data_IF_666484159677
#
_entry.id   IF_666484159677
#
_cell.length_a   1.000
_cell.length_b   1.000
_cell.length_c   1.000
_cell.angle_alpha   90.00
_cell.angle_beta   90.00
_cell.angle_gamma   90.00
#
_symmetry.space_group_name_H-M   'P 1'
#
loop_
_entity.id
_entity.type
_entity.pdbx_description
1 polymer ?
#
# COMPACT_ATOMS: atom_id res chain seq x y z
N UNK A 1 -16.04 4.18 31.17
CA UNK A 1 -16.63 4.56 29.52
C UNK A 1 -15.29 5.08 28.77
N UNK A 2 -14.83 3.71 28.50
CA UNK A 2 -13.89 3.82 27.27
C UNK A 2 -14.35 4.46 26.38
N UNK A 3 -13.80 5.62 25.29
CA UNK A 3 -14.18 5.48 24.31
C UNK A 3 -13.65 4.85 23.40
N UNK A 4 -14.48 4.18 22.34
CA UNK A 4 -14.10 3.22 21.46
C UNK A 4 -13.58 4.49 20.53
N UNK A 5 -12.01 4.39 20.11
CA UNK A 5 -11.41 5.17 19.36
C UNK A 5 -12.44 5.40 17.86
N UNK A 6 -12.83 6.77 17.81
CA UNK A 6 -13.90 6.78 16.11
C UNK A 6 -12.98 5.50 15.17
N UNK A 7 -13.76 4.79 14.52
CA UNK A 7 -12.95 4.37 13.37
C UNK A 7 -12.43 5.60 11.85
N UNK A 8 -11.15 5.70 11.99
CA UNK A 8 -10.59 6.73 11.34
C UNK A 8 -10.49 6.44 9.67
N UNK A 9 -10.17 7.24 8.88
CA UNK A 9 -9.81 6.70 7.60
C UNK A 9 -8.03 6.79 7.67
N UNK A 10 -7.51 8.13 8.11
CA UNK A 10 -6.32 8.08 8.32
C UNK A 10 -5.77 7.94 9.54
N UNK A 11 -4.05 7.58 10.04
CA UNK A 11 -3.74 7.56 11.16
C UNK A 11 -2.61 8.52 10.86
N UNK A 12 -1.99 8.85 12.32
CA UNK A 12 -0.96 9.68 12.50
C UNK A 12 0.62 9.77 12.61
N UNK A 13 0.51 7.70 12.20
CA UNK A 13 1.99 6.58 12.25
C UNK A 13 1.96 6.05 11.09
N UNK A 14 2.94 6.31 10.74
CA UNK A 14 3.61 5.01 9.80
C UNK A 14 5.04 4.33 9.89
N UNK A 15 5.14 3.43 9.85
CA UNK A 15 5.99 2.34 9.66
C UNK A 15 6.60 2.20 8.26
N UNK A 16 8.13 2.67 8.50
CA UNK A 16 9.20 2.33 7.27
C UNK A 16 10.42 1.23 7.57
N UNK A 17 10.87 0.82 6.54
CA UNK A 17 12.31 0.36 6.78
C UNK A 17 13.20 0.89 6.07
N UNK A 18 14.24 1.24 5.90
CA UNK A 18 15.34 2.18 6.22
C UNK A 18 16.12 1.03 5.13
N UNK A 19 16.31 0.92 3.27
CA UNK A 19 16.75 0.25 3.19
C UNK A 19 18.16 -0.07 3.35
N UNK A 20 18.79 -1.64 3.25
CA UNK A 20 19.93 -1.86 3.29
C UNK A 20 20.82 -2.81 2.12
N UNK A 21 19.86 -2.82 1.45
CA UNK A 21 20.16 -3.05 -0.27
C UNK A 21 18.78 -2.74 -1.10
N UNK A 22 18.95 -1.99 -1.95
CA UNK A 22 17.89 -1.55 -2.93
C UNK A 22 18.66 -1.58 -4.59
N UNK A 23 17.78 -2.45 -5.40
CA UNK A 23 17.80 -2.75 -6.98
C UNK A 23 16.77 -3.21 -7.55
N UNK A 24 16.39 -3.08 -8.91
CA UNK A 24 15.26 -3.57 -9.30
C UNK A 24 15.14 -5.03 -9.14
N UNK A 25 14.55 -5.75 -8.60
CA UNK A 25 14.56 -7.48 -7.99
C UNK A 25 14.04 -7.93 -9.85
N UNK A 26 15.23 -8.60 -9.83
CA UNK A 26 14.78 -9.57 -10.56
C UNK A 26 13.49 -11.23 -10.70
N UNK A 27 13.26 -11.04 -9.81
CA UNK A 27 11.38 -11.93 -9.66
C UNK A 27 10.81 -11.52 -9.74
N UNK A 28 10.44 -10.19 -9.93
CA UNK A 28 9.46 -9.50 -9.87
C UNK A 28 9.61 -8.55 -11.35
N UNK A 29 10.63 -8.73 -11.70
CA UNK A 29 10.69 -8.04 -13.44
C UNK A 29 9.67 -8.39 -14.37
N UNK A 30 9.34 -9.35 -14.12
CA UNK A 30 7.99 -10.01 -15.19
C UNK A 30 6.49 -9.57 -14.97
N UNK A 31 6.47 -9.56 -13.76
CA UNK A 31 5.07 -8.88 -13.64
C UNK A 31 4.93 -7.65 -12.88
N UNK A 32 5.87 -6.86 -12.57
CA UNK A 32 6.20 -5.38 -12.29
C UNK A 32 6.40 -4.40 -13.34
N UNK A 33 5.43 -4.04 -14.22
CA UNK A 33 5.35 -3.39 -15.54
C UNK A 33 6.32 -2.14 -15.19
N UNK A 34 6.40 -1.15 -13.44
CA UNK A 34 6.92 -0.05 -13.13
C UNK A 34 7.84 -0.24 -12.71
N UNK A 35 8.61 -1.59 -13.11
CA UNK A 35 10.08 -1.61 -12.48
C UNK A 35 11.04 -1.11 -13.72
N UNK A 36 11.87 -0.45 -13.26
CA UNK A 36 13.27 0.03 -14.46
C UNK A 36 14.02 -0.45 -14.21
N UNK A 37 15.02 -0.17 -15.17
CA UNK A 37 16.40 -0.94 -15.15
C UNK A 37 17.05 -0.27 -13.91
N UNK A 38 18.13 -0.38 -13.58
CA UNK A 38 19.24 0.42 -12.81
C UNK A 38 20.14 0.96 -14.22
N UNK A 39 20.69 2.46 -14.19
CA UNK A 39 21.21 3.07 -14.69
C UNK A 39 23.03 3.09 -14.27
N UNK A 40 22.77 2.49 -12.66
CA UNK A 40 23.66 2.69 -11.56
C UNK A 40 23.83 1.47 -10.75
N UNK A 41 25.36 1.13 -10.63
CA UNK A 41 25.61 -0.13 -9.74
C UNK A 41 24.89 -0.08 -8.15
N UNK A 42 24.72 -0.91 -7.86
CA UNK A 42 23.43 -1.47 -6.69
C UNK A 42 24.27 -0.64 -5.47
N UNK A 43 24.90 -0.63 -5.33
CA UNK A 43 25.63 0.41 -3.70
C UNK A 43 24.91 1.58 -4.03
N UNK A 44 24.80 2.24 -5.20
CA UNK A 44 25.18 3.86 -5.55
C UNK A 44 23.33 3.90 -5.49
N UNK A 45 22.55 3.53 -5.93
CA UNK A 45 21.08 2.92 -6.34
C UNK A 45 20.84 2.92 -4.23
N UNK A 46 21.56 1.76 -3.76
CA UNK A 46 20.89 1.94 -2.68
C UNK A 46 21.47 3.28 -1.79
N UNK A 47 22.40 3.88 -1.72
CA UNK A 47 23.06 5.00 -1.33
C UNK A 47 21.77 6.15 -2.22
N UNK A 48 21.56 6.68 -3.06
CA UNK A 48 20.43 7.34 -3.42
C UNK A 48 19.12 7.00 -2.96
N UNK A 49 18.54 6.14 -2.82
CA UNK A 49 17.07 5.76 -2.35
C UNK A 49 17.04 5.87 -0.54
N UNK A 50 18.16 5.17 0.20
CA UNK A 50 18.31 6.11 1.47
C UNK A 50 18.20 7.33 1.55
N UNK A 51 18.75 8.57 0.78
CA UNK A 51 18.95 9.99 1.20
C UNK A 51 17.88 10.34 0.86
N UNK A 52 16.75 9.93 -0.12
CA UNK A 52 15.26 9.65 -0.75
C UNK A 52 14.45 9.52 0.70
N UNK A 53 14.75 7.94 1.17
CA UNK A 53 13.63 7.92 2.42
C UNK A 53 14.12 8.28 3.61
N UNK A 54 15.33 8.88 3.52
CA UNK A 54 15.64 9.70 5.03
C UNK A 54 14.58 11.38 4.77
N UNK A 55 14.98 11.95 3.74
CA UNK A 55 14.04 13.19 2.97
C UNK A 55 12.51 12.74 3.37
N UNK A 56 12.21 12.11 3.10
CA UNK A 56 10.61 11.48 3.35
C UNK A 56 10.25 11.18 4.66
N UNK A 57 11.22 10.49 5.66
CA UNK A 57 10.94 10.95 6.69
C UNK A 57 10.87 11.86 7.44
N UNK A 58 11.96 12.49 6.81
CA UNK A 58 12.23 13.95 7.42
C UNK A 58 11.15 14.58 7.55
N UNK A 59 10.35 14.80 6.29
CA UNK A 59 9.63 15.35 5.70
C UNK A 59 8.12 15.48 6.36
N UNK A 60 7.57 13.71 6.84
CA UNK A 60 6.86 13.59 7.39
C UNK A 60 6.96 13.59 8.74
N UNK A 61 8.31 13.18 9.64
CA UNK A 61 7.90 14.11 10.71
C UNK A 61 8.30 15.26 11.22
N UNK A 62 8.33 16.25 10.27
CA UNK A 62 8.28 17.92 10.61
C UNK A 62 6.64 18.24 10.11
N UNK A 63 5.85 17.09 9.65
CA UNK A 63 4.29 17.34 9.37
C UNK A 63 3.44 17.36 10.55
N UNK A 64 4.55 16.58 11.69
CA UNK A 64 3.98 16.12 12.69
C UNK A 64 3.36 14.46 13.13
N UNK A 65 3.59 13.86 11.96
CA UNK A 65 3.76 12.37 11.71
C UNK A 65 4.62 11.55 12.59
N UNK A 66 4.36 10.69 13.58
CA UNK A 66 4.90 9.83 14.04
C UNK A 66 5.49 8.74 13.30
N UNK A 67 6.87 8.71 12.64
CA UNK A 67 7.85 7.92 11.96
C UNK A 67 8.35 7.30 12.88
N UNK A 68 8.03 5.52 12.97
CA UNK A 68 8.75 4.40 13.22
C UNK A 68 9.43 3.91 11.63
N UNK A 69 10.81 3.95 12.24
CA UNK A 69 12.15 3.49 11.47
C UNK A 69 12.81 2.38 11.77
N UNK A 70 12.97 1.18 11.13
CA UNK A 70 13.45 -0.02 11.33
C UNK A 70 14.31 -0.17 10.33
N UNK A 71 15.77 -0.08 10.36
CA UNK A 71 17.23 -0.87 10.11
C UNK A 71 16.89 -2.11 9.06
N UNK A 72 16.57 -2.12 7.93
CA UNK A 72 16.59 -3.61 6.89
C UNK A 72 18.37 -3.95 7.29
N UNK A 73 18.34 -5.25 7.11
CA UNK A 73 19.40 -6.21 7.84
C UNK A 73 20.33 -6.76 6.27
N UNK A 74 21.31 -6.57 6.41
CA UNK A 74 22.25 -7.33 5.50
C UNK A 74 22.03 -8.83 4.72
N UNK A 75 21.60 -9.81 5.79
CA UNK A 75 21.30 -11.30 5.14
C UNK A 75 19.88 -11.20 6.40
N UNK A 76 19.23 -12.05 5.51
CA UNK A 76 18.90 -12.37 3.75
C UNK A 76 19.08 -10.91 2.89
N UNK A 77 19.26 -11.13 1.66
CA UNK A 77 19.46 -9.87 0.64
C UNK A 77 17.51 -9.60 0.55
N UNK A 78 16.89 -8.66 0.47
CA UNK A 78 15.78 -8.12 0.60
C UNK A 78 15.81 -6.71 -0.35
N UNK A 79 16.27 -6.71 -1.94
CA UNK A 79 15.90 -5.49 -2.34
C UNK A 79 14.69 -4.53 -1.96
N UNK A 80 13.45 -5.23 -2.08
CA UNK A 80 12.03 -4.77 -1.80
C UNK A 80 12.18 -4.40 0.06
N UNK A 81 12.60 -4.96 0.80
CA UNK A 81 12.38 -4.27 2.17
C UNK A 81 11.88 -3.04 2.27
N UNK A 82 12.15 -1.79 1.39
CA UNK A 82 12.15 -1.41 1.80
C UNK A 82 10.53 -1.13 1.27
N UNK A 83 9.87 -1.93 1.51
CA UNK A 83 7.84 -1.41 1.26
C UNK A 83 7.46 -2.57 1.93
N UNK A 84 7.29 -2.48 3.20
CA UNK A 84 6.83 -3.45 4.47
C UNK A 84 4.68 -3.37 4.41
N UNK A 85 4.71 -2.60 3.38
CA UNK A 85 2.78 -2.43 3.00
C UNK A 85 2.18 -3.61 2.47
N UNK A 86 3.47 -4.33 1.57
CA UNK A 86 3.20 -5.98 0.65
C UNK A 86 2.93 -6.75 2.07
N UNK A 87 3.93 -6.73 3.03
CA UNK A 87 3.63 -8.14 4.34
C UNK A 87 3.49 -7.56 5.52
N UNK A 88 2.84 -6.78 6.13
CA UNK A 88 2.39 -6.60 6.84
C UNK A 88 1.37 -5.53 6.49
N UNK A 89 0.02 -5.34 7.81
CA UNK A 89 -0.58 -4.27 7.86
C UNK A 89 -0.76 -4.30 9.53
N UNK A 90 -1.62 -3.31 9.85
CA UNK A 90 -1.82 -2.94 11.57
C UNK A 90 -3.97 -2.38 11.31
N UNK A 91 -4.89 -2.58 12.57
CA UNK A 91 -5.63 -2.48 12.50
C UNK A 91 -5.94 -1.89 13.55
N UNK A 92 -7.21 -0.85 13.48
CA UNK A 92 -7.58 -0.15 14.92
C UNK A 92 -7.89 -1.24 16.26
N UNK A 93 -8.43 -2.39 15.63
CA UNK A 93 -8.52 -2.97 16.75
C UNK A 93 -7.68 -3.92 17.63
N UNK A 94 -6.29 -3.31 17.17
CA UNK A 94 -5.30 -3.35 17.29
C UNK A 94 -4.69 -5.57 16.66
N UNK A 95 -5.52 -6.04 15.94
CA UNK A 95 -4.95 -7.02 15.11
C UNK A 95 -3.58 -6.28 14.19
N UNK A 96 -3.23 -7.37 14.01
CA UNK A 96 -2.01 -7.75 12.38
C UNK A 96 -2.14 -8.14 11.66
N UNK A 97 -2.29 -8.54 10.35
CA UNK A 97 -2.33 -9.44 9.18
C UNK A 97 -0.47 -9.40 9.07
N UNK A 98 -0.09 -10.64 9.03
CA UNK A 98 0.95 -10.76 7.99
C UNK A 98 0.03 -12.01 6.39
N UNK A 99 0.90 -11.02 5.51
CA UNK A 99 0.91 -11.49 4.02
C UNK A 99 1.44 -12.55 3.54
N UNK A 100 1.01 -13.39 2.59
CA UNK A 100 1.88 -14.51 1.71
C UNK A 100 2.01 -13.65 0.54
N UNK A 101 3.27 -13.66 -0.28
CA UNK A 101 4.34 -13.18 -0.93
C UNK A 101 4.58 -13.57 -2.28
N UNK A 102 4.11 -13.47 -3.14
CA UNK A 102 4.00 -14.03 -5.12
C UNK A 102 5.70 -14.48 -5.06
N UNK A 103 6.99 -13.47 -4.88
CA UNK A 103 7.93 -13.47 -5.35
C UNK A 103 8.69 -14.19 -3.85
N UNK A 104 9.64 -15.50 -3.88
CA UNK A 104 10.38 -15.93 -2.93
C UNK A 104 10.92 -15.30 -2.34
N UNK A 105 11.87 -14.50 -3.17
CA UNK A 105 12.69 -13.46 -1.99
C UNK A 105 12.15 -12.48 -1.26
N UNK A 106 10.86 -12.16 -1.49
CA UNK A 106 9.59 -11.32 -0.46
C UNK A 106 9.47 -11.81 0.19
N UNK A 107 9.47 -13.27 0.24
CA UNK A 107 8.53 -14.06 2.05
C UNK A 107 9.56 -14.03 2.66
N UNK A 108 11.03 -13.51 2.30
CA UNK A 108 11.52 -13.56 4.13
C UNK A 108 11.97 -11.87 4.39
N UNK A 109 11.11 -11.09 3.82
CA UNK A 109 10.92 -9.72 4.43
C UNK A 109 10.17 -9.78 5.80
N UNK A 110 9.40 -10.88 5.88
CA UNK A 110 8.51 -10.58 7.16
C UNK A 110 9.66 -10.88 8.08
N UNK A 111 9.08 -10.11 9.30
CA UNK A 111 9.93 -9.66 10.36
C UNK A 111 9.67 -9.42 11.63
N UNK A 112 9.71 -10.52 12.27
CA UNK A 112 9.53 -11.02 13.88
C UNK A 112 9.82 -10.04 14.93
N UNK A 113 11.12 -9.10 14.71
CA UNK A 113 11.49 -7.97 15.40
C UNK A 113 10.43 -6.74 15.30
N UNK A 114 10.12 -6.63 14.46
CA UNK A 114 9.22 -5.17 14.11
C UNK A 114 7.86 -6.10 14.91
N UNK A 115 7.27 -7.08 14.88
CA UNK A 115 6.35 -7.33 15.60
C UNK A 115 6.27 -7.13 17.00
N UNK A 116 7.86 -7.37 17.78
CA UNK A 116 7.78 -7.49 18.87
C UNK A 116 7.67 -6.04 19.32
N UNK A 117 8.42 -5.12 18.38
CA UNK A 117 8.47 -3.45 19.09
C UNK A 117 7.14 -2.80 19.11
N UNK A 118 6.16 -3.35 18.01
CA UNK A 118 4.89 -2.88 17.89
C UNK A 118 4.20 -3.51 18.94
N UNK A 119 4.25 -4.44 19.69
CA UNK A 119 3.47 -4.99 20.72
C UNK A 119 4.42 -3.92 22.22
N UNK A 120 5.23 -3.59 22.08
CA UNK A 120 5.86 -2.20 22.92
C UNK A 120 4.87 -1.19 22.75
N UNK A 121 4.83 -0.62 21.86
CA UNK A 121 4.55 1.16 21.79
C UNK A 121 2.57 0.54 21.49
N UNK A 122 2.07 -0.33 20.85
CA UNK A 122 0.60 -0.24 20.59
C UNK A 122 0.08 -1.57 21.47
N UNK A 123 -1.37 -1.50 21.88
CA UNK A 123 -2.27 -2.69 22.01
C UNK A 123 -2.44 -3.63 20.83
N UNK A 124 -1.22 -4.78 20.64
CA UNK A 124 -1.55 -5.68 19.99
C UNK A 124 -2.44 -6.90 20.09
N UNK A 125 -3.31 -6.68 19.67
CA UNK A 125 -4.68 -7.94 20.23
C UNK A 125 -4.44 -9.48 19.81
N UNK A 126 -3.85 -9.69 18.85
CA UNK A 126 -3.87 -10.92 17.38
C UNK A 126 -2.50 -10.69 16.47
N UNK A 127 -2.04 -11.78 16.20
CA UNK A 127 -1.48 -11.79 15.07
C UNK A 127 -1.79 -12.71 14.09
N UNK A 128 -2.54 -12.59 12.87
CA UNK A 128 -3.30 -13.54 11.95
C UNK A 128 -2.27 -13.31 10.78
N UNK A 129 -1.97 -15.12 10.81
CA UNK A 129 -0.54 -15.48 9.59
C UNK A 129 -1.36 -15.67 8.52
N UNK A 130 -1.53 -15.05 7.21
CA UNK A 130 -2.05 -15.54 5.87
C UNK A 130 -0.41 -16.56 4.89
N UNK A 131 0.55 -16.17 5.39
CA UNK A 131 1.52 -17.11 5.08
C UNK A 131 1.67 -18.54 4.50
N UNK A 132 0.83 -19.34 5.47
CA UNK A 132 0.56 -20.85 4.96
C UNK A 132 -0.05 -20.87 3.89
N UNK A 133 -0.83 -19.53 2.93
CA UNK A 133 -1.28 -19.84 1.69
C UNK A 133 -0.36 -19.89 0.56
N UNK A 134 1.31 -19.59 0.80
CA UNK A 134 2.83 -19.61 -0.04
C UNK A 134 2.37 -21.11 -0.54
N UNK A 135 1.86 -21.79 0.66
CA UNK A 135 1.82 -23.54 0.12
C UNK A 135 0.92 -24.16 -1.20
N UNK A 136 0.08 -23.06 -1.02
CA UNK A 136 -1.06 -23.18 -2.21
C UNK A 136 -0.65 -22.53 -3.32
N UNK A 137 0.14 -22.14 -3.46
CA UNK A 137 0.32 -20.78 -4.47
C UNK A 137 -0.67 -19.03 -4.74
N UNK A 138 -1.26 -19.35 -3.25
CA UNK A 138 -2.45 -18.38 -3.19
C UNK A 138 -1.40 -16.99 -2.75
N UNK A 139 -1.34 -16.12 -2.86
CA UNK A 139 -0.92 -14.59 -2.59
C UNK A 139 -1.75 -13.72 -2.69
N UNK A 140 -1.15 -12.58 -1.69
CA UNK A 140 -2.30 -11.29 -1.18
C UNK A 140 -0.92 -10.39 -0.76
N UNK A 141 -0.35 -9.38 -1.50
CA UNK A 141 0.33 -8.15 -1.36
C UNK A 141 -0.21 -6.95 -0.26
N UNK A 142 -0.38 -7.60 0.91
CA UNK A 142 -1.13 -6.51 1.91
C UNK A 142 -1.64 -5.52 0.85
N UNK A 143 -1.65 -3.92 1.75
CA UNK A 143 -1.52 -2.68 0.71
C UNK A 143 -1.64 -2.21 -0.37
N UNK A 144 -0.37 -3.10 -0.53
CA UNK A 144 -0.39 -2.35 -1.97
C UNK A 144 -1.85 -3.58 -3.04
N UNK A 145 -1.97 -4.60 -2.62
CA UNK A 145 -2.96 -5.18 -3.12
C UNK A 145 -4.53 -4.77 -2.57
N UNK A 146 -4.78 -4.26 -1.02
CA UNK A 146 -5.75 -3.54 -0.69
C UNK A 146 -5.52 -2.43 -0.65
N UNK A 147 -6.65 -1.71 -0.87
CA UNK A 147 -6.63 -0.62 -0.50
C UNK A 147 -8.34 -0.05 -0.07
N UNK A 148 -8.33 0.39 1.33
CA UNK A 148 -8.98 0.38 2.13
C UNK A 148 -9.85 1.62 2.48
N UNK A 149 -11.19 1.36 2.54
CA UNK A 149 -12.24 2.38 2.77
C UNK A 149 -12.29 2.10 4.41
N UNK A 150 -11.44 2.53 4.97
CA UNK A 150 -12.01 1.98 6.72
C UNK A 150 -13.39 2.58 7.36
N UNK A 151 -13.90 3.72 7.04
CA UNK A 151 -14.59 3.95 7.46
C UNK A 151 -16.11 3.39 6.91
N UNK A 152 -16.41 2.72 5.74
CA UNK A 152 -17.41 2.05 5.22
C UNK A 152 -16.68 0.14 4.89
N UNK A 153 -16.10 0.00 5.76
CA UNK A 153 -15.44 -1.32 5.90
C UNK A 153 -15.35 -2.09 4.38
N UNK A 154 -14.97 -1.30 3.61
CA UNK A 154 -14.80 -1.60 1.73
C UNK A 154 -13.44 -2.00 1.73
N UNK A 155 -12.90 -3.30 1.11
CA UNK A 155 -11.75 -3.68 0.89
C UNK A 155 -11.46 -3.22 -0.89
N UNK A 156 -10.66 -2.47 -1.78
CA UNK A 156 -10.76 -2.49 -2.84
C UNK A 156 -9.71 -3.18 -3.73
N UNK A 157 -10.16 -3.86 -4.71
CA UNK A 157 -8.87 -5.44 -4.85
C UNK A 157 -8.53 -5.42 -6.39
N UNK A 158 -7.92 -5.13 -6.75
CA UNK A 158 -7.26 -5.45 -8.10
C UNK A 158 -6.82 -6.77 -8.36
N UNK A 159 -7.49 -7.65 -8.93
CA UNK A 159 -6.99 -9.13 -9.02
C UNK A 159 -5.97 -9.20 -10.08
N UNK A 160 -4.82 -10.06 -9.57
CA UNK A 160 -3.60 -10.44 -10.24
C UNK A 160 -2.53 -11.29 -9.60
N UNK A 161 -1.65 -11.65 -10.13
CA UNK A 161 -0.44 -12.66 -9.19
C UNK A 161 -0.44 -12.58 -7.63
N UNK A 162 -0.63 -11.04 -7.31
CA UNK A 162 -0.16 -10.42 -5.97
C UNK A 162 -1.78 -10.18 -4.77
N UNK A 163 -3.00 -10.44 -5.70
CA UNK A 163 -4.03 -11.09 -5.46
C UNK A 163 -5.32 -11.64 -5.40
N UNK A 164 -4.90 -13.29 -4.59
CA UNK A 164 -5.72 -14.54 -5.12
C UNK A 164 -6.88 -14.40 -3.90
N UNK A 165 -8.46 -14.46 -4.94
CA UNK A 165 -9.82 -13.90 -4.40
C UNK A 165 -9.62 -15.07 -3.32
N UNK A 166 -9.37 -16.42 -3.11
CA UNK A 166 -9.22 -17.02 -1.89
C UNK A 166 -8.91 -16.26 -0.68
N UNK A 167 -7.66 -15.59 -0.56
CA UNK A 167 -6.84 -15.39 0.59
C UNK A 167 -7.83 -13.92 0.45
N UNK A 168 -7.94 -13.30 -0.44
CA UNK A 168 -8.94 -11.70 -0.02
C UNK A 168 -9.93 -12.06 0.91
N UNK A 169 -10.91 -12.97 0.51
CA UNK A 169 -12.14 -13.70 0.98
C UNK A 169 -11.35 -13.99 2.48
N UNK A 170 -10.71 -14.82 2.62
CA UNK A 170 -10.68 -14.80 4.04
C UNK A 170 -10.05 -13.86 4.72
N UNK A 171 -9.29 -12.77 4.32
CA UNK A 171 -8.87 -11.31 4.94
C UNK A 171 -10.21 -10.49 5.24
N UNK A 172 -11.11 -10.63 4.52
CA UNK A 172 -11.92 -9.91 3.92
C UNK A 172 -13.17 -10.55 5.29
N UNK A 173 -13.25 -11.73 5.75
CA UNK A 173 -13.51 -12.25 6.77
C UNK A 173 -13.62 -11.86 8.17
N UNK A 174 -11.90 -12.26 7.91
CA UNK A 174 -11.68 -12.07 9.45
C UNK A 174 -11.74 -10.66 9.85
N UNK A 175 -11.14 -9.70 8.95
CA UNK A 175 -11.36 -8.28 9.43
C UNK A 175 -12.44 -7.67 9.13
N UNK A 176 -13.38 -8.30 8.63
CA UNK A 176 -14.84 -7.54 8.47
C UNK A 176 -14.73 -6.99 7.91
N UNK A 177 -14.16 -6.46 6.55
CA UNK A 177 -14.28 -6.08 5.20
C UNK A 177 -15.51 -6.26 3.91
N UNK A 178 -15.89 -5.34 3.65
CA UNK A 178 -16.53 -6.40 2.53
C UNK A 178 -15.52 -5.73 0.85
N UNK A 179 -15.12 -6.89 0.02
CA UNK A 179 -14.01 -7.08 -0.86
C UNK A 179 -14.94 -6.44 -1.78
N UNK A 180 -14.50 -5.62 -2.50
CA UNK A 180 -14.67 -4.99 -4.14
C UNK A 180 -13.62 -5.04 -5.19
N UNK A 181 -13.78 -6.64 -5.55
CA UNK A 181 -12.65 -7.41 -6.68
C UNK A 181 -13.28 -6.94 -8.17
N UNK A 182 -12.18 -6.56 -8.61
CA UNK A 182 -11.96 -6.30 -10.19
C UNK A 182 -10.80 -6.23 -11.04
N UNK A 183 -10.74 -6.20 -12.49
CA UNK A 183 -9.23 -6.49 -12.80
C UNK A 183 -9.31 -5.06 -13.63
N UNK A 184 -7.64 -4.92 -13.75
CA UNK A 184 -7.13 -3.26 -14.09
C UNK A 184 -6.23 -3.75 -14.81
N UNK A 185 -6.33 -3.17 -16.13
CA UNK A 185 -5.09 -3.09 -17.03
C UNK A 185 -4.48 -2.18 -17.39
N UNK A 186 -3.06 -1.58 -17.29
CA UNK A 186 -1.98 -0.43 -17.65
C UNK A 186 -2.17 -0.43 -19.26
N UNK A 187 -1.30 0.67 -19.63
CA UNK A 187 -1.20 1.11 -20.89
C UNK A 187 -0.76 0.23 -21.92
N UNK A 188 0.30 -0.43 -21.21
CA UNK A 188 1.21 -1.70 -22.22
C UNK A 188 0.11 -3.06 -22.66
N UNK A 189 -1.00 -2.77 -21.89
CA UNK A 189 -1.82 -4.35 -22.07
C UNK A 189 -1.82 -5.36 -20.95
N UNK A 190 -0.80 -4.92 -19.85
CA UNK A 190 -0.25 -5.82 -18.62
C UNK A 190 -1.55 -5.63 -17.24
N UNK A 191 -1.85 -6.66 -17.16
CA UNK A 191 -2.47 -6.12 -15.24
C UNK A 191 -1.72 -5.30 -14.56
N UNK A 192 -2.34 -4.66 -14.01
CA UNK A 192 -1.74 -3.74 -12.78
C UNK A 192 -1.65 -4.66 -11.59
N UNK A 193 -0.06 -4.78 -11.16
CA UNK A 193 0.12 -5.67 -10.34
C UNK A 193 -0.09 -5.56 -9.00
N UNK A 194 -0.82 -3.91 -8.14
CA UNK A 194 -1.15 -3.45 -7.11
C UNK A 194 -1.86 -2.67 -7.25
N UNK A 195 -3.02 -2.77 -6.44
CA UNK A 195 -4.25 -1.59 -6.22
C UNK A 195 -3.83 -0.34 -6.22
N UNK A 196 -3.02 -0.33 -5.02
CA UNK A 196 -2.58 1.08 -4.44
C UNK A 196 -1.86 2.15 -5.53
N UNK A 197 -1.28 1.47 -6.79
CA UNK A 197 -0.70 1.80 -7.93
C UNK A 197 -1.61 3.00 -8.75
N UNK A 198 -2.71 2.18 -8.33
CA UNK A 198 -4.17 3.25 -9.62
C UNK A 198 -5.23 3.85 -8.72
N UNK A 199 -5.29 3.41 -7.07
CA UNK A 199 -6.08 4.44 -6.35
C UNK A 199 -5.99 4.42 -5.19
N UNK A 200 -6.05 5.40 -4.23
CA UNK A 200 -5.97 5.61 -2.97
C UNK A 200 -7.64 6.53 -2.69
N UNK A 201 -7.70 5.79 -1.09
CA UNK A 201 -8.78 6.34 -0.35
C UNK A 201 -8.85 7.12 0.73
N UNK A 202 -8.99 8.62 0.26
CA UNK A 202 -8.90 9.39 1.66
C UNK A 202 -10.11 9.36 2.52
N UNK A 203 -10.10 10.77 3.79
CA UNK A 203 -11.27 10.45 3.95
C UNK A 203 -12.78 10.97 3.61
N UNK A 204 -12.27 12.19 2.79
CA UNK A 204 -13.86 12.81 1.57
C UNK A 204 -13.23 12.35 0.50
N UNK A 205 -12.35 11.75 -0.21
CA UNK A 205 -12.04 11.97 -1.37
C UNK A 205 -11.87 10.65 -2.02
N UNK A 206 -11.41 9.78 -3.09
CA UNK A 206 -10.70 8.91 -3.79
C UNK A 206 -10.08 8.91 -5.34
N UNK A 207 -8.72 9.31 -5.64
CA UNK A 207 -8.06 9.55 -6.20
C UNK A 207 -8.16 7.84 -6.88
N UNK A 208 -8.51 7.46 -8.29
CA UNK A 208 -8.52 6.06 -8.96
C UNK A 208 -8.75 6.56 -10.52
N UNK A 209 -7.97 5.65 -11.06
CA UNK A 209 -8.12 5.45 -12.89
C UNK A 209 -8.98 4.56 -13.01
N UNK A 210 -9.88 5.28 -13.42
CA UNK A 210 -11.43 4.30 -14.17
C UNK A 210 -11.37 3.60 -14.79
N UNK A 211 -10.26 4.43 -15.92
CA UNK A 211 -10.21 3.87 -17.04
C UNK A 211 -9.88 2.56 -17.58
N UNK A 212 -8.76 2.33 -16.36
CA UNK A 212 -7.77 1.24 -16.34
C UNK A 212 -8.89 -0.55 -16.00
N UNK A 213 -9.66 -0.28 -15.53
CA UNK A 213 -11.13 -1.05 -15.23
C UNK A 213 -11.60 -1.05 -16.62
N UNK A 214 -11.25 -2.18 -17.36
CA UNK A 214 -11.97 -2.62 -18.66
C UNK A 214 -13.34 -2.91 -18.82
N UNK A 215 -13.57 -3.88 -17.47
CA UNK A 215 -14.97 -4.50 -17.64
C UNK A 215 -15.82 -3.29 -16.96
N UNK A 216 -16.89 -2.71 -18.23
CA UNK A 216 -17.44 -2.08 -17.68
C UNK A 216 -18.71 -1.65 -16.40
N UNK A 217 -19.00 -2.96 -16.42
CA UNK A 217 -19.79 -3.55 -14.85
C UNK A 217 -18.93 -3.34 -13.84
N UNK A 218 -17.48 -4.11 -13.78
CA UNK A 218 -16.74 -3.47 -12.86
C UNK A 218 -16.24 -2.12 -12.42
N UNK A 219 -16.35 -1.82 -13.29
CA UNK A 219 -15.41 0.22 -13.51
C UNK A 219 -17.13 0.76 -12.74
N UNK A 220 -18.30 0.28 -13.21
CA UNK A 220 -19.53 1.07 -12.75
C UNK A 220 -19.87 0.70 -11.21
N UNK A 221 -19.55 -0.61 -11.02
CA UNK A 221 -19.25 -1.20 -9.15
C UNK A 221 -18.84 -0.28 -8.79
N UNK A 222 -17.25 -0.33 -8.85
CA UNK A 222 -16.55 0.38 -8.02
C UNK A 222 -16.49 2.07 -8.52
N UNK A 223 -16.78 2.81 -9.53
CA UNK A 223 -17.80 3.85 -9.23
C UNK A 223 -18.65 3.92 -8.14
N UNK A 224 -20.02 3.67 -8.21
CA UNK A 224 -21.17 3.53 -7.58
C UNK A 224 -21.04 3.32 -6.43
N UNK A 225 -19.64 2.59 -5.58
CA UNK A 225 -19.38 2.15 -4.12
C UNK A 225 -18.91 3.56 -3.88
N UNK A 226 -17.88 3.76 -4.25
CA UNK A 226 -17.09 5.03 -3.95
C UNK A 226 -18.05 6.84 -3.49
N UNK A 227 -19.05 6.59 -4.75
CA UNK A 227 -20.23 7.67 -4.99
C UNK A 227 -20.91 7.34 -3.45
N UNK A 228 -21.30 6.16 -2.86
CA UNK A 228 -22.11 5.60 -2.23
C UNK A 228 -21.81 5.59 -0.59
N UNK A 229 -20.08 5.51 -0.70
CA UNK A 229 -19.40 6.09 0.13
C UNK A 229 -19.45 7.47 0.70
N UNK A 230 -19.91 8.60 -0.18
CA UNK A 230 -19.63 9.94 -0.19
C UNK A 230 -18.39 10.44 -0.63
N UNK A 231 -17.67 9.78 -1.66
CA UNK A 231 -16.02 9.86 -2.19
C UNK A 231 -16.19 10.70 -2.72
N UNK A 232 -15.06 12.76 -3.33
CA UNK A 232 -15.12 12.65 -4.55
C UNK A 232 -14.40 12.33 -4.84
N UNK A 233 -14.72 12.42 -6.40
CA UNK A 233 -13.81 10.98 -7.54
C UNK A 233 -13.04 11.60 -8.14
N UNK A 234 -12.05 11.56 -7.80
CA UNK A 234 -10.78 12.51 -8.36
C UNK A 234 -10.22 11.49 -9.82
N UNK A 235 -10.43 11.57 -10.87
CA UNK A 235 -9.98 10.55 -11.83
C UNK A 235 -8.67 10.92 -12.27
N UNK A 236 -7.76 9.95 -12.59
CA UNK A 236 -6.61 9.91 -12.46
C UNK A 236 -6.17 9.70 -13.97
N UNK A 237 -5.56 9.73 -15.25
CA UNK A 237 -4.94 9.37 -16.35
C UNK A 237 -3.92 8.41 -16.00
N UNK A 238 -3.33 7.79 -17.25
CA UNK A 238 -2.43 7.32 -17.44
C UNK A 238 -1.25 7.36 -17.07
N UNK A 239 -0.76 8.73 -17.63
CA UNK A 239 0.47 9.71 -17.00
C UNK A 239 0.17 9.67 -15.62
N UNK A 240 -0.82 10.15 -14.88
CA UNK A 240 -0.63 9.93 -13.82
C UNK A 240 -0.48 8.77 -12.57
N UNK A 241 -0.76 7.75 -13.13
CA UNK A 241 -0.65 5.94 -12.96
C UNK A 241 0.40 6.27 -13.19
N UNK A 242 1.26 5.97 -14.34
CA UNK A 242 2.71 6.08 -14.52
C UNK A 242 3.59 7.20 -13.77
N UNK A 243 2.82 8.12 -13.39
CA UNK A 243 3.79 9.12 -12.32
C UNK A 243 3.64 8.21 -10.80
N UNK A 244 2.89 7.56 -10.19
CA UNK A 244 2.54 7.15 -9.12
C UNK A 244 1.40 7.49 -8.80
N UNK A 245 0.93 8.46 -8.68
CA UNK A 245 0.17 9.73 -8.42
C UNK A 245 -1.20 8.94 -7.82
N UNK A 246 -1.41 7.75 -8.22
CA UNK A 246 -2.34 6.58 -7.06
C UNK A 246 -2.02 6.24 -5.77
N UNK A 247 -0.66 6.14 -5.44
CA UNK A 247 -0.07 5.91 -4.64
C UNK A 247 0.15 6.90 -3.51
N UNK A 248 -0.62 7.30 -3.23
CA UNK A 248 -0.51 8.43 -2.13
C UNK A 248 -1.22 7.61 -0.65
N UNK A 249 -0.76 8.21 0.04
CA UNK A 249 -2.23 8.26 1.72
C UNK A 249 -1.80 9.44 2.60
N UNK A 250 -3.08 9.22 2.98
CA UNK A 250 -3.59 10.28 3.67
C UNK A 250 -3.60 10.04 5.41
N UNK A 251 -2.95 11.12 5.73
CA UNK A 251 -2.59 10.65 7.11
C UNK A 251 -3.15 12.16 7.96
N UNK A 252 -2.43 12.02 8.96
CA UNK A 252 -2.87 13.17 10.68
C UNK A 252 -1.62 13.66 10.88
N UNK A 253 -1.47 14.60 11.53
CA UNK A 253 -1.07 15.10 12.46
C UNK A 253 -1.43 15.03 13.98
N UNK A 254 -0.06 15.15 14.72
CA UNK A 254 -0.86 14.94 15.82
C UNK A 254 -1.42 15.93 16.33
N UNK A 255 -2.45 17.17 15.52
CA UNK A 255 -3.11 18.15 16.13
C UNK A 255 -4.75 17.86 15.30
N UNK A 256 -4.87 16.33 14.54
CA UNK A 256 -5.66 16.33 13.49
C UNK A 256 -5.80 16.69 12.73
N UNK A 257 -4.91 17.55 11.84
CA UNK A 257 -4.62 17.96 10.55
C UNK A 257 -4.37 17.02 9.57
N UNK A 258 -5.36 17.18 8.39
CA UNK A 258 -5.23 16.06 7.23
C UNK A 258 -4.03 16.34 6.51
N UNK A 259 -3.64 15.29 6.33
CA UNK A 259 -1.92 15.71 5.31
C UNK A 259 -2.43 14.68 4.25
N UNK A 260 -1.64 14.43 3.01
CA UNK A 260 -1.97 13.93 1.52
C UNK A 260 -0.19 13.48 1.37
N UNK A 261 0.06 12.50 2.13
CA UNK A 261 1.74 11.74 1.61
C UNK A 261 1.26 11.38 -0.07
N UNK A 262 2.04 11.72 -0.72
CA UNK A 262 2.67 11.20 -2.19
C UNK A 262 3.74 11.89 -2.77
N UNK A 263 4.39 11.05 -3.86
CA UNK A 263 6.42 11.78 -4.19
C UNK A 263 5.93 12.87 -5.00
N UNK A 264 6.95 13.73 -4.96
CA UNK A 264 7.18 15.01 -5.52
C UNK A 264 7.08 15.00 -7.21
N UNK A 265 7.11 13.19 -7.82
CA UNK A 265 6.88 12.97 -9.26
C UNK A 265 4.90 13.04 -9.10
N UNK A 266 4.66 12.07 -8.68
CA UNK A 266 3.40 12.20 -8.86
C UNK A 266 2.59 13.67 -8.30
N UNK A 267 3.09 14.32 -7.59
CA UNK A 267 2.50 15.71 -7.46
C UNK A 267 2.52 16.78 -8.66
N UNK A 268 3.65 16.64 -9.20
CA UNK A 268 4.13 17.12 -10.79
C UNK A 268 2.90 16.98 -11.81
N UNK A 269 2.50 15.48 -11.88
CA UNK A 269 1.19 15.10 -12.36
C UNK A 269 0.45 15.43 -12.20
N UNK A 270 -0.80 15.51 -11.29
CA UNK A 270 -1.40 16.29 -10.95
C UNK A 270 -1.74 17.76 -11.64
N UNK A 271 -3.22 17.62 -11.97
CA UNK A 271 -3.42 19.15 -12.49
C UNK A 271 -4.21 19.87 -11.42
N UNK A 272 -3.74 21.61 -11.80
CA UNK A 272 -4.52 22.16 -10.22
C UNK A 272 -5.39 22.15 -9.60
N UNK A 273 -6.84 21.82 -10.58
CA UNK A 273 -7.81 21.18 -9.91
C UNK A 273 -7.64 19.85 -9.28
N UNK A 274 -6.76 19.22 -8.94
CA UNK A 274 -6.53 17.87 -8.15
C UNK A 274 -5.47 17.79 -7.26
N UNK A 275 -5.12 19.28 -7.12
CA UNK A 275 -4.27 20.00 -5.66
C UNK A 275 -5.09 20.77 -4.75
N UNK A 276 -5.95 21.24 -5.51
CA UNK A 276 -6.70 22.41 -4.62
C UNK A 276 -7.62 20.93 -3.41
#
# INVERSE_FOLDING_TARGET
MTQTAAHAQSTDSVLMIRPGRFYPNPETAADNAFQRDADRGSDALTLAARKEFDAAMQTLRAAGVNVHVFEDTAEPEKPDAVFPNNWISTHDDGRIALFPMYSALRRRERRQDILEELRQHYRVTEVIDYSAFEDEGCCLEGTGSLVFDHLNKIAYVSLSNRSNPKVIERFADDFSYEPVTFTSIGSNGEPIYHTNVMMCIGTAFAMVALEVIRNEADRQQVRARLEKAGKEIMELSADQIANFAGNAIELHNKGGEKLLALSSRADRALTEDQRE
#
